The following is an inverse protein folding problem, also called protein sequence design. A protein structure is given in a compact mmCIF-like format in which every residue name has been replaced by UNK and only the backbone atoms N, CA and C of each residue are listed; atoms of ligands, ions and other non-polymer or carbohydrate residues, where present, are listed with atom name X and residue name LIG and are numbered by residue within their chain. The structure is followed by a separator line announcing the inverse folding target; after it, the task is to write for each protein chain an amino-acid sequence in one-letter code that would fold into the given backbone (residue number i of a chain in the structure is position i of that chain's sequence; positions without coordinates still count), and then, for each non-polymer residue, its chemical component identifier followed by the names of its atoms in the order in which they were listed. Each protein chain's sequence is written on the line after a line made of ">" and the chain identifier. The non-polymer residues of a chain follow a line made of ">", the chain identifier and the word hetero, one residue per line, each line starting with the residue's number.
data_IF_828294821117
#
_entry.id   IF_828294821117
#
_cell.length_a   1.000
_cell.length_b   1.000
_cell.length_c   1.000
_cell.angle_alpha   90.00
_cell.angle_beta   90.00
_cell.angle_gamma   90.00
#
_symmetry.space_group_name_H-M   'P 1'
#
loop_
_entity.id
_entity.type
_entity.pdbx_description
1 polymer ?
#
# COMPACT_ATOMS: atom_id res chain seq x y z
N UNK A 1 -67.29 -31.15 -24.46
CA UNK A 1 -67.56 -29.92 -23.87
C UNK A 1 -65.21 -30.02 -23.48
N UNK A 2 -64.88 -29.24 -23.82
CA UNK A 2 -63.76 -29.38 -23.57
C UNK A 2 -63.05 -28.17 -23.05
N UNK A 3 -62.49 -28.23 -21.87
CA UNK A 3 -62.13 -27.12 -20.80
C UNK A 3 -60.41 -27.14 -20.90
N UNK A 4 -60.05 -25.92 -21.57
CA UNK A 4 -59.05 -25.51 -21.68
C UNK A 4 -58.31 -25.12 -20.58
N UNK A 5 -57.49 -25.94 -19.94
CA UNK A 5 -56.47 -24.85 -18.76
C UNK A 5 -55.86 -24.17 -19.31
N UNK A 6 -56.03 -23.01 -19.24
CA UNK A 6 -54.84 -22.04 -19.27
C UNK A 6 -53.62 -21.82 -18.16
N UNK A 7 -52.27 -21.88 -18.29
CA UNK A 7 -51.51 -21.82 -17.96
C UNK A 7 -51.35 -20.42 -17.50
N UNK A 8 -51.08 -20.06 -16.17
CA UNK A 8 -50.46 -18.85 -15.72
C UNK A 8 -48.97 -18.63 -16.03
N UNK A 9 -48.74 -17.98 -17.06
CA UNK A 9 -46.78 -17.21 -17.43
C UNK A 9 -46.77 -16.62 -16.65
N UNK A 10 -47.40 -16.07 -15.69
CA UNK A 10 -46.72 -14.61 -15.00
C UNK A 10 -45.60 -15.05 -13.72
N UNK A 11 -45.28 -16.22 -13.82
CA UNK A 11 -44.43 -16.08 -12.13
C UNK A 11 -43.13 -16.97 -12.57
N UNK A 12 -42.77 -16.74 -13.82
CA UNK A 12 -41.59 -17.08 -14.54
C UNK A 12 -40.23 -15.63 -14.63
N UNK A 13 -41.04 -14.42 -14.61
CA UNK A 13 -40.41 -12.81 -15.04
C UNK A 13 -39.87 -12.56 -13.41
N UNK A 14 -40.44 -13.15 -12.17
CA UNK A 14 -40.14 -12.48 -11.07
C UNK A 14 -39.17 -13.45 -10.33
N UNK A 15 -39.29 -14.53 -10.52
CA UNK A 15 -38.41 -15.27 -9.92
C UNK A 15 -36.62 -14.96 -10.64
N UNK A 16 -36.72 -14.73 -11.79
CA UNK A 16 -35.33 -14.28 -12.42
C UNK A 16 -35.13 -12.91 -11.69
N UNK A 17 -35.78 -11.93 -12.12
CA UNK A 17 -35.15 -10.55 -11.21
C UNK A 17 -34.81 -10.56 -9.82
N UNK A 18 -35.30 -11.35 -8.87
CA UNK A 18 -34.88 -11.65 -8.02
C UNK A 18 -33.51 -12.39 -7.46
N UNK A 19 -33.21 -13.52 -8.65
CA UNK A 19 -32.14 -14.20 -8.43
C UNK A 19 -30.88 -13.12 -9.00
N UNK A 20 -31.01 -12.37 -9.94
CA UNK A 20 -29.80 -11.18 -10.44
C UNK A 20 -30.11 -9.94 -9.05
N UNK A 21 -30.72 -9.67 -9.11
CA UNK A 21 -30.77 -8.70 -7.69
C UNK A 21 -29.90 -9.24 -6.37
N UNK A 22 -30.42 -10.68 -5.95
CA UNK A 22 -29.26 -11.48 -4.93
C UNK A 22 -27.85 -11.86 -5.37
N UNK A 23 -27.82 -11.89 -6.34
CA UNK A 23 -26.30 -11.65 -7.03
C UNK A 23 -25.47 -10.46 -6.99
N UNK A 24 -26.46 -9.45 -7.54
CA UNK A 24 -26.08 -8.24 -7.73
C UNK A 24 -25.18 -7.55 -6.11
N UNK A 25 -26.44 -8.28 -5.39
CA UNK A 25 -26.29 -7.52 -3.69
C UNK A 25 -25.16 -8.18 -3.38
N UNK A 26 -24.89 -9.70 -3.52
CA UNK A 26 -24.07 -10.44 -3.26
C UNK A 26 -22.29 -10.09 -3.72
N UNK A 27 -22.34 -10.16 -5.01
CA UNK A 27 -21.04 -9.02 -5.28
C UNK A 27 -20.54 -7.45 -5.16
N UNK A 28 -21.93 -6.91 -4.94
CA UNK A 28 -21.77 -5.22 -3.82
C UNK A 28 -20.99 -6.00 -2.71
N UNK A 29 -21.66 -6.68 -1.54
CA UNK A 29 -21.01 -6.99 -0.59
C UNK A 29 -19.55 -7.75 -0.53
N UNK A 30 -19.69 -8.35 -1.64
CA UNK A 30 -17.95 -8.94 -1.51
C UNK A 30 -16.94 -8.03 -2.22
N UNK A 31 -17.49 -6.75 -2.44
CA UNK A 31 -16.65 -5.69 -2.78
C UNK A 31 -16.12 -4.80 -1.96
N UNK A 32 -17.23 -4.48 -0.80
CA UNK A 32 -17.37 -4.42 0.30
C UNK A 32 -16.54 -4.94 1.39
N UNK A 33 -16.02 -5.95 1.22
CA UNK A 33 -15.39 -6.84 2.29
C UNK A 33 -13.43 -6.46 1.87
N UNK A 34 -13.27 -5.69 1.26
CA UNK A 34 -11.73 -4.69 0.64
C UNK A 34 -10.98 -4.86 2.27
N UNK A 35 -9.79 -5.85 2.07
CA UNK A 35 -9.26 -5.88 3.05
C UNK A 35 -9.43 -4.71 4.13
N UNK A 36 -9.45 -5.02 5.40
CA UNK A 36 -9.21 -3.87 6.72
C UNK A 36 -8.01 -3.24 6.68
N UNK A 37 -7.12 -2.43 6.72
CA UNK A 37 -5.68 -1.50 6.83
C UNK A 37 -5.75 -0.75 8.32
N UNK A 38 -5.06 -0.30 8.84
CA UNK A 38 -3.73 -1.30 8.94
C UNK A 38 -3.89 -3.14 9.06
N UNK A 39 -2.96 -3.91 8.19
CA UNK A 39 -2.84 -5.27 8.31
C UNK A 39 -1.97 -5.55 9.39
N UNK A 40 -2.10 -6.30 10.69
CA UNK A 40 -1.24 -6.42 11.84
C UNK A 40 -0.08 -7.40 11.04
N UNK A 41 1.30 -7.08 10.83
CA UNK A 41 2.31 -7.34 10.43
C UNK A 41 3.72 -7.67 11.60
N UNK A 42 3.21 -6.94 12.52
CA UNK A 42 3.97 -6.90 13.39
C UNK A 42 4.12 -8.44 14.19
N UNK A 43 5.02 -8.14 15.53
CA UNK A 43 5.13 -10.03 16.79
C UNK A 43 3.56 -9.84 17.21
N UNK A 44 3.60 -10.97 17.92
CA UNK A 44 2.08 -10.94 18.87
C UNK A 44 2.27 -10.08 19.80
N UNK A 45 1.49 -9.37 20.32
CA UNK A 45 1.18 -9.25 21.59
C UNK A 45 1.03 -10.13 22.51
N UNK A 46 0.64 -9.64 24.05
CA UNK A 46 0.35 -10.36 25.36
C UNK A 46 -0.26 -11.38 25.25
N UNK A 47 -1.70 -10.70 24.09
CA UNK A 47 -2.93 -10.78 24.04
C UNK A 47 -3.32 -11.85 22.77
N UNK A 48 -2.23 -12.36 21.98
CA UNK A 48 -1.99 -13.22 20.87
C UNK A 48 -2.44 -12.77 19.49
N UNK A 49 -2.66 -11.23 19.67
CA UNK A 49 -3.04 -10.56 17.82
C UNK A 49 -1.63 -10.09 17.79
N UNK A 50 -1.30 -10.51 16.49
CA UNK A 50 0.04 -9.39 15.47
C UNK A 50 -0.47 -8.19 15.75
N UNK A 51 0.72 -7.12 16.17
CA UNK A 51 0.96 -5.91 16.12
C UNK A 51 0.31 -5.24 14.75
N UNK A 52 0.09 -4.04 14.67
CA UNK A 52 -0.12 -3.08 13.59
C UNK A 52 1.38 -2.56 13.30
N UNK A 53 1.67 -1.87 12.53
CA UNK A 53 2.96 -1.15 12.07
C UNK A 53 2.75 -0.02 13.50
N UNK A 54 1.97 0.48 13.61
CA UNK A 54 1.64 2.15 15.01
C UNK A 54 1.66 1.40 15.79
N UNK A 55 0.97 0.36 16.33
CA UNK A 55 1.33 -0.63 17.66
C UNK A 55 2.61 -0.91 17.94
N UNK A 56 3.62 -1.07 17.01
CA UNK A 56 5.07 -2.00 17.38
C UNK A 56 5.44 -0.76 18.39
N UNK A 57 6.46 -1.16 19.16
CA UNK A 57 7.90 -0.30 20.08
C UNK A 57 8.67 -0.46 18.53
N UNK A 58 9.56 0.93 18.93
CA UNK A 58 10.81 1.13 18.11
C UNK A 58 11.37 -0.16 18.31
N UNK A 59 11.99 -0.73 19.20
CA UNK A 59 12.78 -1.85 19.41
C UNK A 59 12.17 -2.66 18.13
N UNK A 60 11.22 -3.27 18.26
CA UNK A 60 10.09 -3.93 16.98
C UNK A 60 10.31 -3.42 15.70
N UNK A 61 9.83 -2.09 15.42
CA UNK A 61 10.03 -1.70 14.34
C UNK A 61 11.56 -1.60 13.76
N UNK A 62 12.48 -1.31 14.27
CA UNK A 62 14.15 -1.40 13.94
C UNK A 62 14.15 -3.20 13.79
N UNK A 63 13.75 -3.63 14.31
CA UNK A 63 14.02 -5.30 13.90
C UNK A 63 13.48 -5.88 12.53
N UNK A 64 12.10 -5.26 12.39
CA UNK A 64 11.42 -5.60 11.18
C UNK A 64 11.97 -4.99 10.39
N UNK A 65 12.39 -3.54 10.06
CA UNK A 65 13.64 -2.79 9.41
C UNK A 65 14.73 -3.80 8.85
N UNK A 66 15.14 -4.64 10.25
CA UNK A 66 16.79 -5.18 9.44
C UNK A 66 16.38 -6.74 8.81
N UNK A 67 15.01 -6.97 9.17
CA UNK A 67 14.79 -8.59 8.65
C UNK A 67 13.89 -8.48 7.89
N UNK A 68 12.87 -7.79 7.23
CA UNK A 68 11.91 -8.05 6.32
C UNK A 68 11.75 -6.89 5.38
N UNK A 69 12.20 -5.37 5.77
CA UNK A 69 11.89 -3.86 4.85
C UNK A 69 13.43 -4.31 4.14
N UNK A 70 14.88 -4.30 4.87
CA UNK A 70 15.98 -3.84 4.10
C UNK A 70 16.29 -5.39 3.02
N UNK A 71 15.88 -6.84 3.45
CA UNK A 71 16.58 -7.68 2.69
C UNK A 71 15.15 -7.47 1.04
N UNK A 72 13.82 -7.29 1.28
CA UNK A 72 13.20 -7.60 0.19
C UNK A 72 12.77 -6.07 -0.46
N UNK A 73 12.99 -4.54 0.02
CA UNK A 73 13.48 -3.35 -0.50
C UNK A 73 14.43 -3.87 -1.59
N UNK A 74 15.61 -4.33 -0.50
CA UNK A 74 17.28 -4.34 -1.47
C UNK A 74 17.06 -5.60 -2.40
N UNK A 75 15.88 -6.32 -2.41
CA UNK A 75 16.01 -7.36 -3.51
C UNK A 75 15.51 -6.41 -4.74
N UNK A 76 14.39 -5.76 -4.52
CA UNK A 76 13.90 -4.60 -5.57
C UNK A 76 14.97 -3.83 -6.46
N UNK A 77 16.26 -3.27 -5.69
CA UNK A 77 16.86 -2.40 -5.92
C UNK A 77 18.05 -3.72 -6.64
N UNK A 78 18.55 -4.25 -6.71
CA UNK A 78 19.70 -5.54 -6.81
C UNK A 78 18.94 -5.63 -8.32
N UNK A 79 17.41 -6.43 -8.52
CA UNK A 79 16.66 -6.82 -9.49
C UNK A 79 16.89 -5.62 -10.38
N UNK A 80 16.76 -4.08 -10.29
CA UNK A 80 17.03 -3.24 -10.96
C UNK A 80 18.55 -2.82 -11.49
N UNK A 81 19.29 -2.89 -10.24
CA UNK A 81 20.94 -2.73 -11.02
C UNK A 81 21.51 -2.97 -10.28
N UNK A 82 21.79 -3.99 -10.15
CA UNK A 82 22.97 -5.29 -9.49
C UNK A 82 24.30 -4.66 -8.76
N UNK A 83 24.64 -4.32 -9.92
CA UNK A 83 25.84 -3.69 -10.02
C UNK A 83 26.07 -2.35 -8.76
N UNK A 84 24.78 -1.80 -8.64
CA UNK A 84 24.68 -0.24 -7.96
C UNK A 84 24.52 -0.51 -6.49
N UNK A 85 23.27 -1.66 -6.74
CA UNK A 85 22.67 -1.89 -5.44
C UNK A 85 23.39 -3.14 -4.47
N UNK A 86 24.91 -4.19 -4.98
CA UNK A 86 25.13 -4.66 -4.46
C UNK A 86 25.11 -4.89 -3.15
N UNK A 87 25.70 -4.11 -2.47
CA UNK A 87 25.07 -3.68 -0.94
C UNK A 87 24.60 -2.79 -0.25
N UNK A 88 23.09 -3.22 0.29
CA UNK A 88 22.27 -2.00 0.57
C UNK A 88 22.55 -2.40 2.12
N UNK A 89 21.97 -0.91 2.90
CA UNK A 89 22.30 -0.25 4.09
C UNK A 89 20.94 0.77 4.12
N UNK A 90 20.87 0.89 5.58
CA UNK A 90 19.90 1.62 6.48
C UNK A 90 19.58 2.89 5.57
N UNK A 91 20.80 3.58 4.79
CA UNK A 91 21.86 4.77 4.50
C UNK A 91 20.90 5.48 2.94
N UNK A 92 20.45 3.95 2.24
CA UNK A 92 19.79 4.40 1.11
C UNK A 92 18.00 4.97 1.17
N UNK A 93 17.17 4.55 2.44
CA UNK A 93 16.07 5.06 3.00
C UNK A 93 16.00 6.58 4.01
N UNK A 94 17.46 5.90 5.04
CA UNK A 94 17.12 7.06 5.69
C UNK A 94 18.00 8.15 5.98
N UNK A 95 19.56 8.12 5.06
CA UNK A 95 20.28 8.95 4.84
C UNK A 95 21.35 9.20 5.90
N UNK A 96 21.70 10.38 6.46
CA UNK A 96 22.34 10.66 7.56
C UNK A 96 21.57 10.40 8.83
N UNK A 97 20.23 10.11 8.86
CA UNK A 97 19.36 9.82 10.14
C UNK A 97 19.90 8.70 10.54
N UNK A 98 20.64 7.85 9.92
CA UNK A 98 21.44 6.63 10.45
C UNK A 98 22.48 7.18 11.35
N UNK A 99 23.21 8.00 10.86
CA UNK A 99 24.05 8.87 11.97
C UNK A 99 24.10 9.10 13.37
N UNK A 100 22.61 9.96 12.99
CA UNK A 100 22.01 10.40 14.05
C UNK A 100 21.62 9.67 15.07
N UNK A 101 20.67 8.48 14.45
CA UNK A 101 19.41 7.65 15.32
C UNK A 101 18.25 7.77 15.28
N UNK A 102 18.26 9.27 14.38
CA UNK A 102 17.01 9.75 13.52
C UNK A 102 16.11 9.05 12.61
N UNK A 103 15.28 8.09 13.21
CA UNK A 103 14.28 7.18 11.71
C UNK A 103 13.56 7.65 11.35
N UNK A 104 12.93 8.86 11.56
CA UNK A 104 11.86 9.25 11.40
C UNK A 104 11.41 9.99 9.30
N UNK A 105 10.66 9.06 9.07
CA UNK A 105 9.92 9.25 7.70
C UNK A 105 8.27 10.10 7.90
N UNK A 106 8.66 10.81 6.75
CA UNK A 106 9.44 11.46 5.83
C UNK A 106 10.98 12.37 6.11
N UNK A 107 12.25 12.31 5.77
CA UNK A 107 13.25 12.79 6.06
C UNK A 107 13.20 13.78 4.98
N UNK A 108 14.16 15.33 5.65
CA UNK A 108 14.83 15.70 4.63
C UNK A 108 16.17 15.44 4.55
N UNK A 109 16.41 13.96 4.45
CA UNK A 109 17.79 13.65 4.40
C UNK A 109 17.76 13.04 2.70
N UNK A 110 16.49 12.50 2.45
CA UNK A 110 15.57 12.24 1.07
C UNK A 110 15.80 13.92 -0.01
N UNK A 111 16.05 13.97 -1.41
CA UNK A 111 15.62 15.11 -2.18
C UNK A 111 14.60 15.27 -1.81
N UNK A 112 13.97 16.31 -1.67
CA UNK A 112 12.31 17.25 -2.00
C UNK A 112 11.96 16.68 -3.14
N UNK A 113 10.75 16.55 -3.15
CA UNK A 113 9.94 16.07 -4.57
C UNK A 113 9.02 17.12 -4.74
N UNK A 114 8.65 17.84 -5.77
CA UNK A 114 7.97 18.59 -5.93
C UNK A 114 6.48 19.38 -5.59
N UNK A 115 5.67 18.23 -5.40
CA UNK A 115 4.67 18.03 -4.59
C UNK A 115 3.50 17.67 -5.74
N UNK A 116 3.55 17.80 -6.94
CA UNK A 116 3.07 17.32 -8.17
C UNK A 116 3.09 16.05 -8.44
N UNK A 117 1.75 14.88 -7.76
CA UNK A 117 2.05 13.87 -7.93
C UNK A 117 2.52 12.78 -8.43
N UNK A 118 2.19 12.92 -9.95
CA UNK A 118 2.49 12.17 -10.94
C UNK A 118 2.90 13.07 -12.21
N UNK A 119 3.09 14.31 -12.42
CA UNK A 119 3.40 14.69 -13.40
C UNK A 119 4.75 15.85 -13.38
N UNK A 120 5.19 15.56 -11.86
CA UNK A 120 6.51 16.52 -11.81
C UNK A 120 7.95 16.34 -12.08
N UNK A 121 8.34 17.10 -12.28
CA UNK A 121 9.75 17.22 -13.03
C UNK A 121 10.65 15.95 -12.82
N UNK A 122 10.96 15.68 -11.48
CA UNK A 122 11.06 14.05 -11.20
C UNK A 122 11.46 13.08 -12.23
N UNK A 123 9.92 13.04 -12.57
CA UNK A 123 9.23 12.11 -13.85
C UNK A 123 10.12 12.08 -14.71
N UNK A 124 9.98 13.48 -15.34
CA UNK A 124 10.63 14.05 -16.62
C UNK A 124 12.20 13.26 -16.08
N UNK A 125 12.61 13.90 -14.92
CA UNK A 125 14.30 13.74 -15.49
C UNK A 125 14.71 12.19 -15.28
N UNK A 126 14.16 11.30 -14.30
CA UNK A 126 14.58 10.13 -13.72
C UNK A 126 12.84 9.39 -14.21
N UNK A 127 12.67 8.62 -15.48
CA UNK A 127 11.81 7.83 -15.61
C UNK A 127 11.53 6.73 -15.04
N UNK A 128 12.30 6.09 -15.08
CA UNK A 128 13.32 4.59 -14.75
C UNK A 128 13.12 4.33 -13.33
N UNK A 129 13.44 5.27 -13.08
CA UNK A 129 13.80 5.27 -11.08
C UNK A 129 12.62 5.87 -10.34
N UNK A 130 12.13 6.23 -11.28
CA UNK A 130 10.75 6.62 -10.73
C UNK A 130 9.63 5.62 -11.06
N UNK A 131 9.80 4.62 -12.21
CA UNK A 131 8.91 3.59 -12.22
C UNK A 131 8.70 2.46 -11.27
N UNK A 132 10.60 1.94 -11.21
CA UNK A 132 10.94 1.57 -10.38
C UNK A 132 9.84 1.59 -8.76
N UNK A 133 10.22 2.52 -8.13
CA UNK A 133 9.76 3.09 -7.03
C UNK A 133 8.07 2.54 -6.72
N UNK A 134 7.56 3.26 -8.37
CA UNK A 134 6.09 2.93 -8.06
C UNK A 134 5.01 1.99 -7.89
N UNK A 135 6.05 1.24 -9.07
CA UNK A 135 5.32 -0.47 -9.55
C UNK A 135 5.95 -1.40 -8.70
N UNK A 136 7.02 -1.19 -8.05
CA UNK A 136 7.62 -2.31 -7.08
C UNK A 136 8.06 -1.76 -5.96
N UNK A 137 9.02 -0.69 -5.51
CA UNK A 137 9.27 -0.58 -4.17
C UNK A 137 7.79 -0.36 -3.24
N UNK A 138 7.08 0.20 -3.87
CA UNK A 138 6.10 1.44 -2.91
C UNK A 138 5.24 0.41 -2.78
N UNK A 139 4.87 -0.78 -3.12
CA UNK A 139 3.54 -1.69 -3.29
C UNK A 139 4.57 -2.76 -2.22
N UNK A 140 5.72 -3.18 -2.18
CA UNK A 140 6.64 -3.89 -1.54
C UNK A 140 6.60 -3.35 -0.08
N UNK A 141 6.88 -2.34 0.20
CA UNK A 141 7.06 -1.73 1.50
C UNK A 141 5.41 -1.51 2.27
N UNK A 142 4.86 -0.98 1.69
CA UNK A 142 3.40 -1.03 1.77
C UNK A 142 2.80 -2.23 2.39
N UNK A 143 3.23 -3.38 1.48
CA UNK A 143 2.69 -4.61 2.57
C UNK A 143 3.67 -5.43 3.50
N UNK A 144 4.99 -5.09 3.76
CA UNK A 144 5.62 -5.11 4.57
C UNK A 144 5.24 -4.30 5.51
N UNK A 145 5.00 -2.87 5.57
CA UNK A 145 4.56 -2.27 6.46
C UNK A 145 3.15 -2.59 7.27
N UNK A 146 2.45 -3.37 6.36
CA UNK A 146 0.43 -3.44 6.36
C UNK A 146 -0.28 -2.66 6.13
N UNK A 147 0.97 -1.70 5.30
CA UNK A 147 -0.03 -0.49 4.87
C UNK A 147 -0.68 -0.41 3.70
N UNK A 148 -1.65 0.44 3.22
CA UNK A 148 -2.54 0.71 1.94
C UNK A 148 -1.54 1.06 1.17
N UNK A 149 -1.02 0.42 0.37
CA UNK A 149 -0.74 1.10 -0.87
C UNK A 149 -1.19 2.61 -1.58
N UNK A 150 -0.47 3.52 -1.98
CA UNK A 150 -1.16 4.83 -2.28
C UNK A 150 -1.86 4.73 -3.34
N UNK A 151 -3.63 5.79 -3.50
CA UNK A 151 -3.99 5.66 -4.57
C UNK A 151 -4.19 6.63 -5.16
N UNK A 152 -4.49 6.70 -6.27
CA UNK A 152 -4.73 8.34 -7.25
C UNK A 152 -6.16 8.82 -6.38
N UNK A 153 -6.71 7.59 -6.38
CA UNK A 153 -8.57 8.09 -6.81
C UNK A 153 -8.81 8.82 -5.20
N UNK A 154 -7.81 8.43 -3.87
CA UNK A 154 -8.73 8.79 -2.73
C UNK A 154 -7.69 8.90 -2.13
N UNK A 155 -6.55 9.50 -2.83
CA UNK A 155 -4.86 10.81 -2.43
C UNK A 155 -4.64 10.03 -1.02
N UNK A 156 -4.48 8.31 -0.43
CA UNK A 156 -4.27 8.25 0.59
C UNK A 156 -3.09 6.91 0.90
N UNK A 157 -2.77 6.81 1.31
CA UNK A 157 -2.12 5.12 1.67
C UNK A 157 -0.38 5.70 1.18
N UNK A 158 -0.03 4.61 1.47
CA UNK A 158 1.66 4.66 1.53
C UNK A 158 2.45 4.91 0.25
N UNK A 159 3.27 6.27 -0.35
CA UNK A 159 3.40 6.66 -1.22
C UNK A 159 5.25 7.39 -1.41
N UNK A 160 5.07 8.43 -2.24
CA UNK A 160 6.62 8.82 -2.22
C UNK A 160 6.40 9.94 -0.89
N UNK A 161 5.80 10.30 -0.70
CA UNK A 161 5.80 11.28 0.39
C UNK A 161 5.96 10.63 1.90
N UNK A 162 5.50 9.18 2.11
CA UNK A 162 6.00 8.41 3.17
C UNK A 162 7.38 8.29 3.29
N UNK A 163 8.42 8.55 1.97
CA UNK A 163 9.90 8.82 2.47
C UNK A 163 10.05 10.14 2.06
N UNK A 164 9.95 11.08 1.23
CA UNK A 164 10.07 11.94 0.66
C UNK A 164 9.46 13.34 1.09
N UNK A 165 10.09 14.70 1.37
CA UNK A 165 9.11 15.89 2.28
C UNK A 165 8.67 16.39 0.61
N UNK A 166 7.58 17.34 0.69
CA UNK A 166 7.85 18.16 -0.40
C UNK A 166 8.44 19.80 -0.35
N UNK A 167 8.63 20.80 -0.76
CA UNK A 167 8.98 21.81 -0.82
C UNK A 167 8.65 22.64 0.70
N UNK A 168 7.43 22.46 0.80
CA UNK A 168 6.41 23.07 1.90
C UNK A 168 6.51 21.69 2.97
N UNK A 169 7.37 21.39 3.77
CA UNK A 169 6.85 20.04 3.88
C UNK A 169 6.47 19.00 3.57
N UNK A 170 5.57 17.80 4.82
CA UNK A 170 5.23 16.83 4.37
C UNK A 170 3.66 17.23 4.62
N UNK A 171 3.10 16.60 2.72
CA UNK A 171 2.17 16.70 1.83
C UNK A 171 0.88 15.94 2.67
N UNK A 172 1.11 14.98 3.31
CA UNK A 172 0.14 13.86 3.95
C UNK A 172 0.63 13.89 5.74
N UNK A 173 -0.20 14.60 6.88
CA UNK A 173 -0.04 14.60 8.52
C UNK A 173 0.28 12.90 8.58
N UNK A 174 1.48 13.66 9.47
CA UNK A 174 2.13 12.33 10.17
C UNK A 174 0.89 11.49 10.38
N UNK A 175 0.87 10.44 10.20
CA UNK A 175 0.24 8.93 10.35
C UNK A 175 1.27 7.72 11.19
#
# INVERSE_FOLDING_TARGET
>A
MMLIIREPTFIRGTCMKIRIFSILLAVMIAMLSGGCYPKRVGPESADGKKLTWAEMSLAQRKERMRNEVLPRAGAVFRSWKPERFETISCNLCHGKGMETGNFHMPTAHLPRLSGELLLGPEFAKHPDTTNLKLDRLVPTMADILGLKSFSIITRSGFGCYSCHLSPDGPIFGNS
#
